data_IF_017721084506
#
_entry.id   IF_017721084506
#
_cell.length_a   1.000
_cell.length_b   1.000
_cell.length_c   1.000
_cell.angle_alpha   90.00
_cell.angle_beta   90.00
_cell.angle_gamma   90.00
#
_symmetry.space_group_name_H-M   'P 1'
#
loop_
_entity.id
_entity.type
_entity.pdbx_description
1 polymer ?
#
# COMPACT_ATOMS: atom_id res chain seq x y z
N UNK A 1 15.17 6.80 19.55
CA UNK A 1 14.77 5.70 18.86
C UNK A 1 16.03 5.41 18.32
N UNK A 2 16.51 4.22 18.32
CA UNK A 2 17.65 3.38 17.53
C UNK A 2 16.59 1.94 16.79
N UNK A 3 15.91 2.40 15.94
CA UNK A 3 15.13 1.26 15.08
C UNK A 3 16.04 0.22 14.49
N UNK A 4 16.10 -0.98 15.00
CA UNK A 4 16.65 -2.51 14.49
C UNK A 4 16.52 -2.72 12.83
N UNK A 5 17.54 -3.26 11.92
CA UNK A 5 17.49 -2.95 11.06
C UNK A 5 17.18 -4.90 11.05
N UNK A 6 16.18 -5.68 10.27
CA UNK A 6 16.39 -7.11 10.22
C UNK A 6 16.93 -7.28 8.78
N UNK A 7 17.37 -9.11 8.70
CA UNK A 7 17.86 -8.92 7.63
C UNK A 7 17.33 -9.02 6.36
N UNK A 8 16.07 -9.08 6.24
CA UNK A 8 14.89 -8.56 4.88
C UNK A 8 13.80 -7.71 5.64
N UNK A 9 13.30 -6.95 4.87
CA UNK A 9 12.15 -5.99 5.05
C UNK A 9 11.13 -6.71 5.66
N UNK A 10 10.29 -6.53 6.72
CA UNK A 10 9.08 -6.97 7.32
C UNK A 10 7.82 -6.56 6.17
N UNK A 11 8.07 -5.78 5.66
CA UNK A 11 7.24 -5.88 4.37
C UNK A 11 7.54 -5.28 3.11
N UNK A 12 7.17 -5.73 1.83
CA UNK A 12 7.17 -5.61 0.50
C UNK A 12 6.57 -5.51 -0.05
N UNK A 13 5.88 -4.40 -0.68
CA UNK A 13 5.31 -3.38 -1.41
C UNK A 13 5.39 -4.10 -2.69
N UNK A 14 5.28 -4.50 -3.62
CA UNK A 14 5.55 -4.71 -4.95
C UNK A 14 4.49 -4.37 -6.19
N UNK A 15 5.37 -3.54 -6.93
CA UNK A 15 4.19 -3.00 -8.15
C UNK A 15 4.59 -4.28 -9.10
N UNK A 16 3.28 -5.16 -9.16
CA UNK A 16 2.89 -6.31 -10.25
C UNK A 16 2.65 -5.52 -11.32
N UNK A 17 1.35 -4.75 -11.24
CA UNK A 17 1.29 -3.44 -12.28
C UNK A 17 1.16 -2.30 -12.06
N UNK A 18 1.92 -1.37 -12.76
CA UNK A 18 0.97 -0.40 -12.32
C UNK A 18 0.57 0.83 -13.74
N UNK A 19 -0.25 1.46 -13.04
CA UNK A 19 -1.29 2.46 -14.33
C UNK A 19 -2.76 2.02 -15.27
N UNK A 20 -2.96 0.70 -14.22
CA UNK A 20 -4.28 0.12 -14.42
C UNK A 20 -5.39 0.52 -13.34
N UNK A 21 -6.46 0.70 -13.43
CA UNK A 21 -7.77 1.07 -12.50
C UNK A 21 -8.57 0.97 -13.21
N UNK A 22 -9.68 1.28 -12.48
CA UNK A 22 -11.42 1.13 -12.79
C UNK A 22 -11.55 3.10 -12.47
N UNK A 23 -10.80 3.44 -11.73
CA UNK A 23 -11.36 4.86 -10.93
C UNK A 23 -10.06 5.91 -11.48
N UNK A 24 -10.79 7.07 -11.54
CA UNK A 24 -9.57 8.28 -12.11
C UNK A 24 -9.86 8.94 -10.48
N UNK A 25 -9.49 8.42 -9.20
CA UNK A 25 -9.55 9.37 -8.38
C UNK A 25 -8.76 10.74 -8.12
N UNK A 26 -9.38 11.72 -8.06
CA UNK A 26 -8.77 13.12 -8.11
C UNK A 26 -7.09 13.25 -7.38
N UNK A 27 -6.97 12.38 -5.96
CA UNK A 27 -5.79 12.77 -5.17
C UNK A 27 -4.85 11.72 -5.73
N UNK A 28 -5.68 10.58 -6.81
CA UNK A 28 -4.55 9.76 -7.21
C UNK A 28 -3.30 9.98 -8.27
N UNK A 29 -1.77 9.93 -8.05
CA UNK A 29 -0.89 10.34 -8.64
C UNK A 29 -0.60 9.47 -10.36
N UNK A 30 -1.80 8.79 -10.19
CA UNK A 30 -1.70 8.23 -11.54
C UNK A 30 -2.86 8.15 -12.34
N UNK A 31 -4.04 8.32 -11.54
CA UNK A 31 -5.05 8.23 -12.56
C UNK A 31 -5.97 9.47 -11.66
N UNK A 32 -5.75 10.06 -11.69
CA UNK A 32 -6.41 11.58 -11.15
C UNK A 32 -5.42 12.81 -12.30
N UNK A 33 -6.25 13.99 -12.08
CA UNK A 33 -5.87 15.29 -12.46
C UNK A 33 -4.50 15.86 -11.93
N UNK A 34 -3.20 14.74 -12.29
CA UNK A 34 -2.23 14.94 -11.52
C UNK A 34 -1.45 15.36 -13.05
N UNK A 35 -0.62 16.78 -13.38
CA UNK A 35 0.01 16.89 -14.80
C UNK A 35 1.20 15.67 -15.28
N UNK A 36 1.98 15.28 -13.88
CA UNK A 36 3.11 14.45 -14.40
C UNK A 36 2.31 12.72 -14.00
N UNK A 37 1.13 12.63 -14.28
CA UNK A 37 0.41 11.17 -14.55
C UNK A 37 1.04 10.48 -16.12
N UNK A 38 1.73 11.49 -16.62
CA UNK A 38 2.54 10.87 -17.58
C UNK A 38 3.74 10.60 -17.65
N UNK A 39 4.51 10.91 -16.82
CA UNK A 39 5.79 10.16 -16.32
C UNK A 39 6.63 9.27 -15.70
N UNK A 40 4.95 8.48 -15.26
CA UNK A 40 4.84 7.49 -14.39
C UNK A 40 5.07 5.65 -15.86
N UNK A 41 5.50 5.46 -15.62
CA UNK A 41 6.08 4.01 -16.17
C UNK A 41 4.57 3.21 -15.83
N UNK A 42 3.89 2.70 -16.89
CA UNK A 42 3.00 1.63 -17.24
C UNK A 42 3.57 0.56 -17.27
N UNK A 43 2.92 -0.44 -17.09
CA UNK A 43 3.57 -1.64 -17.16
C UNK A 43 3.21 -3.03 -16.28
N UNK A 44 3.51 -3.92 -16.38
CA UNK A 44 3.34 -5.19 -15.45
C UNK A 44 4.58 -6.30 -15.19
N UNK A 45 5.17 -6.03 -14.29
CA UNK A 45 6.14 -7.63 -13.90
C UNK A 45 5.74 -8.43 -14.51
N UNK A 46 6.68 -9.01 -15.36
CA UNK A 46 6.42 -10.33 -15.42
C UNK A 46 6.47 -11.74 -14.56
N UNK A 47 5.29 -12.69 -14.79
CA UNK A 47 5.73 -13.98 -13.52
C UNK A 47 7.05 -14.24 -12.92
N UNK A 48 8.25 -14.59 -13.99
CA UNK A 48 9.20 -14.99 -13.80
C UNK A 48 10.06 -13.97 -12.84
N UNK A 49 9.93 -12.72 -13.18
CA UNK A 49 10.77 -11.57 -12.08
C UNK A 49 9.90 -11.95 -10.88
N UNK A 50 8.85 -11.91 -10.56
CA UNK A 50 7.93 -12.15 -9.42
C UNK A 50 8.41 -13.06 -8.61
N UNK A 51 8.68 -14.09 -9.36
CA UNK A 51 9.02 -15.47 -9.20
C UNK A 51 10.28 -15.98 -8.81
N UNK A 52 10.99 -14.55 -9.03
CA UNK A 52 12.34 -14.35 -8.36
C UNK A 52 12.60 -13.73 -7.45
N UNK A 53 12.33 -12.90 -7.36
CA UNK A 53 11.69 -12.07 -5.97
C UNK A 53 11.01 -12.93 -4.93
N UNK A 54 9.83 -13.56 -5.14
CA UNK A 54 9.50 -14.42 -4.20
C UNK A 54 9.82 -15.34 -3.18
N UNK A 55 10.97 -15.86 -4.48
CA UNK A 55 11.99 -17.49 -3.62
C UNK A 55 13.03 -16.77 -2.69
N UNK A 56 12.87 -15.34 -2.58
CA UNK A 56 14.52 -15.08 -2.07
C UNK A 56 13.38 -14.56 -0.64
N UNK A 57 12.59 -13.99 -0.82
CA UNK A 57 11.71 -13.63 1.12
C UNK A 57 10.78 -14.90 1.29
N UNK A 58 11.02 -16.05 0.84
CA UNK A 58 10.24 -17.75 1.13
C UNK A 58 11.01 -17.62 2.71
N UNK A 59 10.36 -17.85 3.73
CA UNK A 59 10.83 -18.33 5.13
C UNK A 59 11.47 -17.42 5.87
N UNK A 60 11.47 -15.74 4.98
CA UNK A 60 11.73 -14.77 5.72
C UNK A 60 11.07 -13.68 6.71
N UNK A 61 9.43 -14.43 6.69
CA UNK A 61 8.49 -13.41 7.28
C UNK A 61 8.09 -12.13 6.95
N UNK A 62 8.35 -12.16 5.52
CA UNK A 62 7.83 -10.53 5.11
C UNK A 62 6.55 -10.90 4.57
N UNK A 63 5.92 -9.48 4.71
CA UNK A 63 4.75 -9.41 4.28
C UNK A 63 4.64 -9.24 3.00
N UNK A 64 3.77 -9.56 1.87
CA UNK A 64 3.76 -9.20 0.62
C UNK A 64 2.60 -8.29 0.57
N UNK A 65 2.87 -6.81 -0.30
CA UNK A 65 1.34 -6.62 -0.95
C UNK A 65 1.46 -6.20 -2.33
N UNK A 66 1.09 -7.52 -3.20
CA UNK A 66 1.17 -7.40 -4.56
C UNK A 66 0.15 -6.34 -5.09
N UNK A 67 0.46 -5.47 -5.06
CA UNK A 67 -0.02 -3.95 -6.11
C UNK A 67 0.49 -3.30 -5.70
N UNK A 68 0.53 -2.15 -6.64
CA UNK A 68 0.97 -0.98 -6.92
C UNK A 68 -0.09 0.33 -6.70
N UNK A 69 0.34 1.62 -7.75
CA UNK A 69 -0.81 2.28 -7.78
C UNK A 69 -1.96 1.98 -9.07
N UNK A 70 -2.65 0.72 -8.52
CA UNK A 70 -3.69 -0.14 -9.23
C UNK A 70 -4.39 -0.20 -9.11
N UNK A 71 -5.51 -0.69 -9.13
CA UNK A 71 -6.20 -1.91 -9.09
C UNK A 71 -6.26 -3.85 -8.88
N UNK A 72 -6.06 -4.39 -7.95
CA UNK A 72 -5.65 -5.82 -8.20
C UNK A 72 -6.21 -6.64 -9.22
N UNK A 73 -8.10 -5.89 -8.94
CA UNK A 73 -9.17 -7.07 -9.78
C UNK A 73 -9.43 -6.81 -11.05
N UNK A 74 -8.91 -5.23 -11.51
CA UNK A 74 -9.00 -5.00 -13.12
C UNK A 74 -7.76 -6.06 -13.69
N UNK A 75 -7.05 -6.72 -13.10
CA UNK A 75 -6.20 -7.55 -13.96
C UNK A 75 -6.39 -9.23 -13.85
N UNK A 76 -6.57 -9.54 -15.48
CA UNK A 76 -6.66 -10.89 -15.73
C UNK A 76 -6.12 -12.01 -14.96
N UNK A 77 -5.09 -11.72 -14.44
CA UNK A 77 -3.89 -12.59 -14.07
C UNK A 77 -3.37 -12.32 -12.57
N UNK A 78 -3.95 -11.29 -11.80
CA UNK A 78 -3.61 -11.28 -10.56
C UNK A 78 -3.26 -12.55 -9.44
N UNK A 79 -4.42 -13.05 -9.51
CA UNK A 79 -4.47 -14.53 -9.39
C UNK A 79 -3.21 -15.39 -9.63
N UNK A 80 -2.44 -14.87 -10.61
CA UNK A 80 -1.44 -15.72 -10.56
C UNK A 80 -0.27 -15.54 -9.83
N UNK A 81 -0.06 -14.11 -9.40
CA UNK A 81 1.11 -14.03 -8.02
C UNK A 81 0.34 -14.43 -7.32
N UNK A 82 -1.04 -14.20 -6.86
CA UNK A 82 -1.05 -14.67 -5.06
C UNK A 82 -0.75 -16.55 -5.41
N UNK A 83 -1.08 -17.23 -6.02
CA UNK A 83 -0.88 -18.70 -6.43
C UNK A 83 1.07 -19.02 -6.22
N UNK A 84 1.77 -18.31 -6.78
CA UNK A 84 3.53 -17.97 -6.34
C UNK A 84 3.26 -17.56 -5.13
N UNK A 85 2.89 -16.64 -4.30
CA UNK A 85 3.22 -16.43 -2.86
C UNK A 85 2.38 -17.46 -2.40
N UNK A 86 0.91 -17.95 -2.55
CA UNK A 86 0.77 -19.42 -1.92
C UNK A 86 1.24 -20.29 -1.50
N UNK A 87 1.90 -20.88 -3.28
CA UNK A 87 3.37 -21.98 -3.22
C UNK A 87 4.24 -21.63 -1.83
N UNK A 88 4.43 -20.68 -1.76
CA UNK A 88 6.03 -20.57 -0.52
C UNK A 88 5.26 -19.79 0.53
N UNK A 89 3.69 -20.30 0.86
CA UNK A 89 3.24 -19.92 1.96
C UNK A 89 3.28 -18.36 2.87
N UNK A 90 3.91 -17.18 2.04
CA UNK A 90 4.41 -15.86 1.78
C UNK A 90 3.20 -15.35 2.64
N UNK A 91 2.83 -14.58 3.53
CA UNK A 91 1.95 -13.73 3.77
C UNK A 91 1.56 -12.38 3.09
N UNK A 92 0.37 -12.09 2.83
CA UNK A 92 -0.56 -11.55 1.44
C UNK A 92 -1.33 -10.41 2.18
N UNK A 93 -1.03 -8.97 2.21
CA UNK A 93 -2.14 -8.19 1.98
C UNK A 93 -2.59 -7.38 1.01
N UNK A 94 -3.97 -7.59 0.41
CA UNK A 94 -4.28 -7.17 -0.66
C UNK A 94 -4.91 -5.93 0.03
N UNK A 95 -4.90 -4.45 -1.36
CA UNK A 95 -5.82 -3.51 -1.00
C UNK A 95 -6.47 -3.23 -2.18
N UNK A 96 -7.80 -2.88 -2.12
CA UNK A 96 -8.84 -2.79 -3.14
C UNK A 96 -9.95 -1.79 -3.25
N UNK A 97 -9.91 -1.03 -4.04
CA UNK A 97 -11.45 0.18 -4.28
C UNK A 97 -12.63 -0.62 -4.51
N UNK A 98 -12.82 -2.25 -3.76
CA UNK A 98 -13.95 -2.83 -3.77
C UNK A 98 -15.21 -2.80 -5.11
N UNK A 99 -14.67 -2.19 -6.22
CA UNK A 99 -15.94 -1.74 -6.87
C UNK A 99 -16.20 -3.63 -8.23
N UNK A 100 -14.82 -4.56 -8.15
CA UNK A 100 -15.51 -5.68 -8.59
C UNK A 100 -15.51 -6.89 -8.03
N UNK A 101 -15.73 -6.71 -6.34
CA UNK A 101 -15.50 -7.28 -5.31
C UNK A 101 -17.38 -7.93 -5.60
N UNK A 102 -18.05 -9.09 -6.15
CA UNK A 102 -19.16 -9.31 -5.66
C UNK A 102 -19.06 -10.36 -5.03
N UNK A 103 -20.25 -11.65 -4.82
CA UNK A 103 -20.47 -12.96 -3.97
C UNK A 103 -19.19 -13.78 -4.25
N UNK A 104 -19.05 -14.03 -6.02
CA UNK A 104 -18.55 -15.00 -6.42
C UNK A 104 -17.16 -14.37 -6.20
N UNK A 105 -16.59 -13.33 -6.15
CA UNK A 105 -14.95 -12.90 -6.51
C UNK A 105 -14.75 -12.99 -4.86
N UNK A 106 -15.61 -12.78 -3.94
CA UNK A 106 -15.47 -12.87 -2.62
C UNK A 106 -15.54 -14.24 -2.09
N UNK A 107 -15.85 -15.06 -2.28
CA UNK A 107 -15.90 -16.64 -2.30
C UNK A 107 -14.54 -17.08 -2.51
N UNK A 108 -14.05 -16.68 -4.30
CA UNK A 108 -12.73 -17.12 -4.55
C UNK A 108 -11.79 -16.28 -4.04
N UNK A 109 -11.89 -15.43 -3.60
CA UNK A 109 -10.97 -14.83 -2.30
C UNK A 109 -10.56 -15.23 -1.31
N UNK A 110 -11.49 -15.50 -0.69
CA UNK A 110 -11.43 -16.58 0.84
C UNK A 110 -11.29 -17.68 0.92
N UNK A 111 -11.87 -18.50 -0.58
CA UNK A 111 -11.95 -20.12 -0.31
C UNK A 111 -10.72 -20.66 -1.53
N UNK A 112 -10.42 -19.80 -2.02
CA UNK A 112 -8.90 -20.62 -3.48
C UNK A 112 -7.88 -20.21 -3.01
N UNK A 113 -7.76 -19.25 -1.87
CA UNK A 113 -5.99 -18.45 -1.65
C UNK A 113 -6.19 -18.07 -0.42
N UNK A 114 -5.11 -18.51 -0.04
CA UNK A 114 -4.42 -17.70 1.57
C UNK A 114 -3.81 -16.47 1.51
N UNK A 115 -4.82 -15.35 1.65
CA UNK A 115 -5.18 -14.04 1.78
C UNK A 115 -4.66 -13.68 3.22
N UNK A 116 -3.97 -12.90 3.85
CA UNK A 116 -3.55 -12.77 5.17
C UNK A 116 -4.66 -11.93 5.84
N UNK A 117 -4.24 -10.62 4.85
CA UNK A 117 -5.58 -9.86 4.70
C UNK A 117 -5.86 -8.79 3.46
N UNK A 118 -7.18 -8.48 3.88
CA UNK A 118 -8.11 -7.90 2.59
C UNK A 118 -8.37 -5.95 3.49
N UNK A 119 -8.35 -4.72 2.35
CA UNK A 119 -8.62 -3.88 3.43
C UNK A 119 -9.26 -3.00 1.60
N UNK A 120 -10.54 -2.96 2.12
CA UNK A 120 -11.46 -1.95 1.03
C UNK A 120 -11.69 -0.40 1.35
N UNK A 121 -10.98 -0.18 0.27
CA UNK A 121 -10.89 1.52 0.16
C UNK A 121 -12.49 2.35 -0.18
N UNK A 122 -13.04 3.07 1.42
CA UNK A 122 -14.44 3.01 1.22
C UNK A 122 -14.14 4.28 1.68
N UNK A 123 -13.42 5.51 1.72
CA UNK A 123 -13.46 7.09 2.16
C UNK A 123 -14.49 7.55 2.51
N UNK A 124 -15.67 7.17 2.59
CA UNK A 124 -16.68 7.75 2.79
C UNK A 124 -17.84 7.44 3.09
N UNK A 125 -19.13 8.44 4.12
CA UNK A 125 -20.15 7.51 4.54
C UNK A 125 -21.34 7.93 3.58
N UNK A 126 -20.84 9.08 2.37
CA UNK A 126 -21.91 9.10 1.67
C UNK A 126 -21.40 9.28 0.00
N UNK A 127 -22.68 8.81 -0.58
CA UNK A 127 -22.27 8.85 -2.41
C UNK A 127 -21.48 10.45 -2.56
N UNK A 128 -22.27 11.33 -2.17
CA UNK A 128 -22.06 12.50 -2.34
C UNK A 128 -20.07 13.03 -2.05
N UNK A 129 -20.37 12.54 -0.94
CA UNK A 129 -18.37 12.85 -0.44
C UNK A 129 -17.56 11.42 -1.26
N UNK A 130 -18.12 10.26 -1.70
CA UNK A 130 -17.35 9.39 -2.05
C UNK A 130 -17.14 10.28 -3.66
N UNK A 131 -18.03 10.81 -4.39
CA UNK A 131 -18.04 11.18 -5.92
C UNK A 131 -16.46 12.34 -5.43
N UNK A 132 -16.60 12.97 -4.58
CA UNK A 132 -15.07 13.95 -4.23
C UNK A 132 -14.25 13.28 -4.38
N UNK A 133 -13.71 12.34 -3.52
CA UNK A 133 -12.58 12.06 -3.12
C UNK A 133 -12.29 10.67 -3.74
N UNK A 134 -13.34 9.79 -4.39
CA UNK A 134 -12.88 8.57 -5.57
C UNK A 134 -13.27 8.77 -6.65
N UNK A 135 -13.76 10.06 -7.26
CA UNK A 135 -14.57 10.12 -8.35
C UNK A 135 -15.80 8.38 -8.72
N UNK A 136 -16.84 8.33 -8.12
CA UNK A 136 -17.68 7.49 -8.00
C UNK A 136 -18.55 8.00 -6.91
N UNK A 137 -19.75 7.22 -7.62
CA UNK A 137 -21.21 7.42 -6.55
C UNK A 137 -21.49 5.83 -5.96
N UNK A 138 -20.64 5.02 -6.69
CA UNK A 138 -21.01 3.61 -5.61
C UNK A 138 -20.71 3.06 -4.27
N UNK A 139 -20.81 3.68 -3.55
CA UNK A 139 -20.31 3.74 -2.08
C UNK A 139 -21.32 2.38 -1.87
N UNK A 140 -22.23 2.03 -2.59
CA UNK A 140 -23.32 1.08 -1.96
C UNK A 140 -22.58 -0.30 -2.35
N UNK A 141 -22.30 -0.16 -3.53
CA UNK A 141 -21.67 -1.05 -4.27
C UNK A 141 -19.98 -1.69 -3.16
N UNK A 142 -19.57 -0.65 -2.98
CA UNK A 142 -18.19 -0.90 -2.14
C UNK A 142 -18.55 -1.65 -0.59
N UNK A 143 -19.08 -0.88 -0.09
CA UNK A 143 -19.87 -1.42 1.44
C UNK A 143 -20.39 -2.88 0.68
N UNK A 144 -21.11 -3.59 -0.13
CA UNK A 144 -21.68 -4.61 -0.09
C UNK A 144 -20.47 -5.77 -0.44
N UNK A 145 -19.16 -5.44 -0.91
CA UNK A 145 -17.98 -6.04 -1.44
C UNK A 145 -17.23 -6.38 -0.33
N UNK A 146 -17.74 -5.49 1.42
CA UNK A 146 -17.46 -5.72 2.54
C UNK A 146 -18.11 -6.51 2.92
N UNK A 147 -19.35 -6.66 3.05
CA UNK A 147 -20.15 -7.81 3.28
C UNK A 147 -19.84 -9.05 2.72
N UNK A 148 -19.84 -8.91 1.31
CA UNK A 148 -19.63 -10.33 0.44
C UNK A 148 -18.48 -11.22 1.26
N UNK A 149 -17.47 -10.40 1.73
CA UNK A 149 -16.12 -10.63 2.16
C UNK A 149 -16.08 -11.61 3.58
N UNK A 150 -16.79 -10.85 4.17
CA UNK A 150 -17.54 -11.06 5.59
C UNK A 150 -18.51 -12.41 5.70
N UNK A 151 -19.27 -12.10 4.61
CA UNK A 151 -20.18 -13.80 4.25
C UNK A 151 -19.67 -15.30 3.90
N UNK A 152 -18.47 -14.45 2.74
CA UNK A 152 -17.43 -15.69 2.27
C UNK A 152 -16.79 -15.96 3.85
N UNK A 153 -16.14 -15.31 4.83
CA UNK A 153 -15.24 -15.75 5.48
C UNK A 153 -15.87 -16.60 6.62
N UNK A 154 -17.19 -15.96 6.91
CA UNK A 154 -17.88 -16.80 7.67
C UNK A 154 -17.40 -16.85 9.21
N UNK A 155 -17.29 -17.93 10.13
CA UNK A 155 -16.62 -18.02 11.32
C UNK A 155 -14.81 -18.03 11.16
N UNK A 156 -14.34 -17.83 9.84
CA UNK A 156 -13.00 -17.83 9.68
C UNK A 156 -12.17 -16.84 10.52
N UNK A 157 -10.88 -17.10 10.98
CA UNK A 157 -9.80 -16.08 11.14
C UNK A 157 -9.18 -15.23 9.97
N UNK A 158 -9.14 -15.80 9.12
CA UNK A 158 -8.42 -14.99 7.83
C UNK A 158 -9.35 -15.16 7.03
N UNK A 159 -8.84 -14.32 5.75
CA UNK A 159 -8.01 -13.43 5.55
C UNK A 159 -9.14 -11.87 6.57
N UNK A 160 -8.30 -11.54 7.39
CA UNK A 160 -8.65 -10.14 8.22
C UNK A 160 -9.41 -9.54 7.40
N UNK A 161 -10.74 -8.53 7.31
CA UNK A 161 -11.00 -8.19 6.52
C UNK A 161 -11.12 -6.42 6.86
N UNK A 162 -10.53 -5.57 6.65
CA UNK A 162 -10.95 -4.20 7.30
C UNK A 162 -10.97 -2.97 5.86
N UNK A 163 -11.62 -1.81 6.28
CA UNK A 163 -11.91 -1.01 5.55
C UNK A 163 -11.01 -0.36 5.94
N UNK A 164 -10.37 1.05 5.23
CA UNK A 164 -9.70 2.40 4.35
C UNK A 164 -10.04 3.68 4.87
N UNK A 165 -9.73 4.62 5.61
CA UNK A 165 -10.12 5.73 5.32
C UNK A 165 -9.38 6.71 4.95
N UNK A 166 -8.95 7.66 3.91
CA UNK A 166 -8.01 8.44 3.85
C UNK A 166 -8.58 9.77 4.34
N UNK A 167 -8.49 10.64 5.10
CA UNK A 167 -9.03 11.99 5.71
C UNK A 167 -8.20 13.17 4.52
N UNK A 168 -9.32 13.93 4.12
CA UNK A 168 -9.26 14.94 3.61
C UNK A 168 -10.36 16.24 3.44
N UNK A 169 -10.22 17.03 3.08
CA UNK A 169 -10.55 18.67 3.06
C UNK A 169 -12.31 18.11 3.01
N UNK A 170 -12.84 16.74 2.08
CA UNK A 170 -13.78 16.97 1.68
C UNK A 170 -14.76 16.00 2.63
N UNK A 171 -13.61 14.91 3.34
CA UNK A 171 -14.76 13.84 3.87
C UNK A 171 -13.66 14.33 5.44
N UNK A 172 -13.25 15.12 5.70
CA UNK A 172 -12.75 14.55 7.14
C UNK A 172 -13.76 14.73 8.11
N UNK A 173 -15.18 15.25 8.03
CA UNK A 173 -16.29 15.23 8.71
C UNK A 173 -17.12 14.24 8.87
N UNK A 174 -16.76 12.87 8.57
CA UNK A 174 -17.31 11.70 8.43
C UNK A 174 -16.71 10.92 8.81
N UNK A 175 -15.48 11.45 9.41
CA UNK A 175 -14.23 10.43 9.75
C UNK A 175 -15.04 9.02 11.33
N UNK A 176 -15.61 10.06 12.17
CA UNK A 176 -15.84 9.20 13.51
C UNK A 176 -16.95 8.79 12.91
N UNK A 177 -17.80 8.84 12.57
CA UNK A 177 -18.78 8.59 12.20
C UNK A 177 -18.92 7.16 11.39
N UNK A 178 -17.61 7.08 10.35
CA UNK A 178 -17.10 5.79 9.51
C UNK A 178 -16.55 4.87 10.41
N UNK A 179 -15.38 5.54 11.45
CA UNK A 179 -15.32 4.46 12.43
C UNK A 179 -16.28 4.03 13.75
N UNK A 180 -17.10 4.20 13.66
CA UNK A 180 -18.46 4.14 14.53
C UNK A 180 -19.24 3.07 13.84
N UNK A 181 -19.40 3.54 12.64
CA UNK A 181 -20.37 2.01 11.79
C UNK A 181 -19.27 0.80 11.55
N UNK A 182 -18.27 1.07 11.44
CA UNK A 182 -17.17 0.12 10.75
C UNK A 182 -17.03 -1.05 12.00
N UNK A 183 -16.55 -0.10 12.78
CA UNK A 183 -16.04 -1.34 13.96
C UNK A 183 -16.69 -2.15 15.02
N UNK A 184 -17.97 -2.19 14.17
CA UNK A 184 -19.24 -3.29 14.41
C UNK A 184 -19.30 -4.59 13.70
N UNK A 185 -18.34 -4.18 12.35
CA UNK A 185 -18.11 -5.40 11.40
C UNK A 185 -17.16 -5.50 10.72
N UNK A 186 -15.71 -5.20 10.50
CA UNK A 186 -14.42 -5.55 10.14
C UNK A 186 -14.00 -5.49 11.54
N UNK A 187 -12.86 -6.31 11.21
CA UNK A 187 -11.71 -6.89 11.54
C UNK A 187 -10.32 -5.62 12.08
N UNK A 188 -10.54 -4.44 11.13
CA UNK A 188 -9.64 -3.79 11.38
C UNK A 188 -10.38 -2.65 10.54
N UNK A 189 -9.62 -1.13 10.96
CA UNK A 189 -9.99 -0.28 10.27
C UNK A 189 -8.45 0.82 10.20
N UNK A 190 -8.31 1.61 8.87
CA UNK A 190 -6.78 1.94 8.72
C UNK A 190 -7.42 3.60 8.23
N UNK A 191 -6.89 4.59 9.51
CA UNK A 191 -7.42 5.81 9.22
C UNK A 191 -6.01 6.65 8.75
N UNK A 192 -6.07 7.25 7.38
CA UNK A 192 -4.66 7.42 7.22
C UNK A 192 -5.15 9.22 6.96
N UNK A 193 -3.94 10.39 6.89
CA UNK A 193 -4.04 11.62 6.44
C UNK A 193 -3.59 11.67 4.82
N UNK A 194 -4.57 11.73 4.04
CA UNK A 194 -4.03 12.51 2.54
C UNK A 194 -2.83 13.49 3.15
N UNK A 195 -1.45 13.01 2.78
CA UNK A 195 -0.18 13.63 2.35
C UNK A 195 0.18 13.61 1.05
N UNK A 196 0.22 14.92 0.34
CA UNK A 196 0.79 15.13 -0.85
C UNK A 196 2.10 15.79 -1.14
N UNK A 197 3.32 15.22 -1.95
CA UNK A 197 4.03 15.35 -2.06
C UNK A 197 4.16 16.89 -2.27
N UNK A 198 5.27 17.51 -1.49
CA UNK A 198 5.19 19.21 -1.59
C UNK A 198 4.07 19.89 -0.47
N UNK A 199 3.03 19.43 -0.02
CA UNK A 199 2.42 19.94 1.37
C UNK A 199 3.24 20.39 2.45
N UNK A 200 2.83 21.71 2.39
CA UNK A 200 3.78 22.38 3.46
C UNK A 200 3.05 22.64 4.73
N UNK A 201 2.73 21.20 5.52
CA UNK A 201 2.12 20.98 6.85
C UNK A 201 3.39 21.11 7.78
N UNK A 202 3.49 22.07 8.92
CA UNK A 202 4.35 22.52 9.82
C UNK A 202 3.98 21.48 11.10
N UNK A 203 4.28 20.70 11.24
CA UNK A 203 4.15 19.37 12.72
C UNK A 203 5.74 20.19 13.32
N UNK A 204 4.83 20.50 14.61
CA UNK A 204 5.69 21.15 15.71
C UNK A 204 6.66 20.06 16.03
N UNK A 205 7.85 19.98 16.52
CA UNK A 205 8.74 19.18 17.31
C UNK A 205 9.47 18.08 16.64
N UNK A 206 10.62 17.42 17.08
CA UNK A 206 12.07 16.97 16.27
C UNK A 206 11.43 16.34 15.87
N UNK A 207 11.94 15.66 14.73
CA UNK A 207 11.51 14.72 13.85
C UNK A 207 12.33 13.60 13.50
N UNK A 208 12.06 12.69 14.31
CA UNK A 208 12.69 11.28 14.58
C UNK A 208 12.94 10.49 12.77
N UNK A 209 13.72 9.85 12.70
CA UNK A 209 14.08 8.91 11.57
C UNK A 209 12.85 7.86 11.38
N UNK A 210 12.61 8.21 10.05
CA UNK A 210 10.94 7.74 9.54
C UNK A 210 11.27 6.14 9.57
N UNK A 211 10.10 5.64 10.17
CA UNK A 211 10.21 4.01 10.50
C UNK A 211 10.16 3.31 8.96
N UNK A 212 9.33 3.67 8.05
CA UNK A 212 9.13 3.10 6.88
C UNK A 212 11.01 2.49 6.48
N UNK A 213 11.90 3.32 6.51
CA UNK A 213 13.26 3.23 6.09
C UNK A 213 13.71 1.83 6.95
N UNK A 214 13.07 1.10 8.04
CA UNK A 214 13.72 0.20 8.63
C UNK A 214 12.73 -1.01 8.92
N UNK A 215 11.45 -1.22 7.77
CA UNK A 215 10.46 -2.32 7.94
C UNK A 215 10.30 -2.62 6.29
N UNK A 216 10.30 -1.39 5.51
CA UNK A 216 9.41 -1.70 4.30
C UNK A 216 10.30 -1.33 3.38
N UNK A 217 10.39 -2.23 2.03
CA UNK A 217 11.11 -2.34 1.21
C UNK A 217 9.70 -1.89 -0.24
N UNK A 218 9.96 -0.46 -1.09
CA UNK A 218 9.01 -0.74 -1.96
C UNK A 218 9.75 -1.55 -3.40
N UNK A 219 9.30 -1.71 -4.37
CA UNK A 219 9.94 -2.77 -5.44
C UNK A 219 8.57 -2.25 -6.69
N UNK A 220 9.20 -1.34 -7.63
CA UNK A 220 8.43 -1.03 -8.72
C UNK A 220 8.32 -2.68 -9.39
N UNK A 221 7.73 -1.99 -10.75
CA UNK A 221 7.51 -3.46 -11.86
C UNK A 221 8.65 -3.90 -12.83
N UNK A 222 9.96 -2.79 -12.77
CA UNK A 222 10.76 -3.04 -13.29
C UNK A 222 12.32 -3.66 -12.10
N UNK A 223 11.27 -3.78 -11.12
CA UNK A 223 12.65 -4.22 -9.94
C UNK A 223 13.21 -3.69 -9.39
N UNK A 224 13.26 -2.26 -9.55
CA UNK A 224 13.88 -0.85 -8.97
C UNK A 224 13.30 -0.98 -7.54
N UNK A 225 14.42 -0.63 -6.34
CA UNK A 225 13.63 -0.97 -5.16
C UNK A 225 13.83 0.80 -4.00
N UNK A 226 12.54 0.96 -4.03
CA UNK A 226 12.35 2.78 -3.37
C UNK A 226 12.45 2.66 -2.15
N UNK A 227 12.64 3.59 -1.34
CA UNK A 227 12.36 4.13 0.25
C UNK A 227 11.05 4.56 0.42
N UNK A 228 10.30 4.88 -0.45
CA UNK A 228 8.86 5.26 0.17
C UNK A 228 8.09 5.05 -0.71
N UNK A 229 7.06 4.59 -0.62
CA UNK A 229 5.68 4.58 -1.52
C UNK A 229 5.27 6.23 -1.80
N UNK A 230 5.34 7.30 -1.91
CA UNK A 230 5.37 8.75 -2.31
C UNK A 230 6.23 8.42 -2.89
N UNK A 231 7.16 7.66 -3.56
CA UNK A 231 8.14 7.59 -4.94
C UNK A 231 7.27 6.64 -5.79
N UNK A 232 6.25 7.53 -6.35
CA UNK A 232 5.67 6.75 -7.89
C UNK A 232 6.20 7.23 -9.16
N UNK A 233 7.46 7.93 -9.04
CA UNK A 233 8.28 8.24 -10.35
C UNK A 233 9.88 8.09 -10.07
N UNK A 234 9.85 6.85 -9.43
CA UNK A 234 10.84 6.23 -9.25
C UNK A 234 12.19 6.89 -8.88
N UNK A 235 12.12 8.03 -8.15
CA UNK A 235 13.17 8.93 -8.10
C UNK A 235 14.55 8.46 -6.82
N UNK A 236 13.96 7.69 -5.79
CA UNK A 236 14.71 7.11 -4.93
C UNK A 236 15.12 5.88 -4.68
N UNK A 237 15.67 5.84 -6.41
CA UNK A 237 15.89 3.86 -6.30
C UNK A 237 17.38 3.97 -5.37
N UNK A 238 17.30 2.80 -4.47
CA UNK A 238 18.39 2.69 -3.86
C UNK A 238 19.00 1.44 -4.06
N UNK A 239 18.59 0.49 -5.49
CA UNK A 239 18.79 -1.10 -6.26
C UNK A 239 18.02 -1.28 -6.79
N UNK A 240 18.60 -2.45 -7.64
CA UNK A 240 17.90 -2.98 -8.10
C UNK A 240 17.44 -4.62 -7.86
N UNK A 241 16.52 -5.19 -7.73
CA UNK A 241 16.56 -5.78 -7.02
C UNK A 241 16.07 -7.50 -7.87
N UNK A 242 16.38 -7.41 -9.34
CA UNK A 242 16.49 -8.32 -10.17
C UNK A 242 17.87 -8.70 -10.83
N UNK A 243 18.81 -7.32 -10.62
CA UNK A 243 19.97 -7.42 -10.62
C UNK A 243 21.04 -7.97 -9.74
N UNK A 244 20.35 -7.51 -8.45
CA UNK A 244 21.33 -8.78 -7.01
C UNK A 244 20.12 -9.25 -6.31
N UNK A 245 20.08 -8.95 -4.89
CA UNK A 245 18.74 -9.70 -4.58
C UNK A 245 18.44 -8.36 -3.38
N UNK A 246 16.85 -9.14 -3.03
CA UNK A 246 16.15 -7.76 -1.70
C UNK A 246 17.38 -7.63 -0.11
N UNK A 247 17.61 -9.11 -0.26
CA UNK A 247 18.48 -8.87 1.02
C UNK A 247 19.90 -7.97 0.54
N UNK A 248 20.47 -7.69 -0.58
CA UNK A 248 21.47 -6.92 -0.63
C UNK A 248 21.08 -5.49 -1.57
N UNK A 249 19.56 -5.27 -1.72
CA UNK A 249 19.42 -4.17 -1.90
C UNK A 249 19.11 -3.14 -0.38
N UNK A 250 18.46 -4.22 0.41
CA UNK A 250 17.81 -3.76 1.67
C UNK A 250 19.05 -3.67 2.66
N UNK A 251 20.20 -4.17 2.42
CA UNK A 251 21.21 -3.87 3.26
C UNK A 251 22.45 -3.00 2.86
N UNK A 252 22.05 -2.97 1.62
CA UNK A 252 23.51 -1.96 0.69
C UNK A 252 23.52 -0.83 0.99
N UNK A 253 24.80 0.07 0.63
CA UNK A 253 25.40 1.35 1.05
C UNK A 253 24.16 2.21 0.59
N UNK A 254 23.61 2.49 -0.27
CA UNK A 254 22.85 3.50 -0.69
C UNK A 254 21.92 3.38 0.61
N UNK A 255 21.09 2.37 1.13
CA UNK A 255 19.69 2.29 1.41
C UNK A 255 20.34 2.12 3.18
N UNK A 256 21.34 1.94 3.36
CA UNK A 256 22.23 2.27 4.90
C UNK A 256 22.35 3.91 4.76
N UNK A 257 23.16 4.18 3.28
CA UNK A 257 23.23 5.72 3.50
C UNK A 257 21.50 7.16 3.82
N UNK A 258 20.67 6.55 3.23
CA UNK A 258 19.37 6.69 3.50
C UNK A 258 19.18 6.38 4.80
N UNK A 259 19.18 5.83 5.65
CA UNK A 259 19.19 5.59 7.06
C UNK A 259 20.02 6.52 8.10
N UNK A 260 21.20 6.72 7.40
CA UNK A 260 22.61 7.70 8.28
C UNK A 260 21.55 8.76 8.09
N UNK A 261 21.49 9.36 6.92
CA UNK A 261 21.12 10.66 6.99
C UNK A 261 19.79 11.13 7.94
N UNK A 262 18.97 10.07 7.95
CA UNK A 262 17.64 10.16 8.58
C UNK A 262 18.20 10.36 10.52
N UNK A 263 19.13 9.25 10.88
CA UNK A 263 19.77 8.94 12.22
C UNK A 263 19.99 10.53 12.43
N UNK A 264 21.41 11.28 11.62
CA UNK A 264 21.68 12.44 12.23
C UNK A 264 20.98 13.36 11.64
N UNK A 265 19.79 13.46 11.32
CA UNK A 265 18.70 14.62 11.41
C UNK A 265 19.21 15.59 9.60
N UNK A 266 19.91 14.72 8.85
CA UNK A 266 20.16 15.36 7.87
C UNK A 266 19.01 15.02 6.65
N UNK A 267 17.92 15.22 6.81
CA UNK A 267 16.87 15.07 5.64
C UNK A 267 16.52 15.78 4.55
N UNK A 268 17.25 16.53 4.35
CA UNK A 268 17.97 17.62 3.40
C UNK A 268 18.43 16.92 2.19
N UNK A 269 19.36 16.34 2.38
CA UNK A 269 19.95 15.01 1.71
C UNK A 269 19.17 14.25 0.90
N UNK A 270 18.29 14.04 1.18
CA UNK A 270 17.13 12.84 0.69
C UNK A 270 16.02 13.96 0.10
N UNK A 271 16.08 14.77 -1.89
CA UNK A 271 15.02 15.06 -1.54
C UNK A 271 13.24 15.17 -1.46
N UNK A 272 13.12 13.30 -1.76
CA UNK A 272 11.79 12.62 -0.87
C UNK A 272 11.53 13.66 0.22
N UNK A 273 12.39 13.42 1.22
CA UNK A 273 12.34 13.77 2.21
C UNK A 273 11.91 15.59 2.87
N UNK A 274 13.50 16.05 1.99
CA UNK A 274 13.40 17.13 3.09
C UNK A 274 12.22 17.68 3.60
N UNK A 275 11.20 17.71 2.72
CA UNK A 275 9.79 18.81 3.01
C UNK A 275 8.47 17.56 3.33
N UNK A 276 8.86 16.09 3.98
CA UNK A 276 8.29 15.20 4.18
C UNK A 276 7.46 15.17 5.68
N UNK A 277 6.54 15.42 5.85
CA UNK A 277 5.35 15.10 6.88
C UNK A 277 4.56 14.30 7.43
N UNK A 278 4.80 13.08 6.41
CA UNK A 278 4.15 11.66 6.46
C UNK A 278 4.73 10.87 7.49
N UNK A 279 6.18 11.34 7.67
CA UNK A 279 6.87 10.45 8.91
C UNK A 279 5.91 10.84 10.13
N UNK A 280 5.20 11.25 10.76
CA UNK A 280 4.57 11.56 11.84
C UNK A 280 3.22 10.70 12.29
N UNK A 281 2.77 10.35 11.02
CA UNK A 281 1.24 9.38 11.02
C UNK A 281 1.59 7.98 11.61
N UNK A 282 3.54 7.58 11.42
CA UNK A 282 3.75 6.26 12.31
C UNK A 282 4.10 6.41 13.47
N UNK A 283 4.62 7.77 14.38
CA UNK A 283 4.61 7.77 15.67
C UNK A 283 3.62 8.55 16.40
N UNK A 284 2.70 8.69 16.39
CA UNK A 284 1.38 9.13 16.76
C UNK A 284 0.10 7.92 16.70
N UNK A 285 0.42 6.93 16.17
CA UNK A 285 -0.67 6.07 15.57
C UNK A 285 -0.05 4.27 16.85
N UNK A 286 0.13 4.73 18.15
CA UNK A 286 1.18 3.97 19.06
C UNK A 286 0.21 3.73 20.19
N UNK A 287 -1.21 4.34 20.15
CA UNK A 287 -1.97 4.81 21.54
C UNK A 287 -3.46 4.14 21.21
#
# INVERSE_FOLDING_TARGET
>A
MKYNVNEYPKMLPICIEEGFCNLACPKCPVHGDNPRHNDIVKGRMSLENAEKIFNEVEGHNVLVTPSGVTEPFVQNDFFKYVDLLNKRNISITINSNGLLIDEEMAEKIVNDYSISSIFISVDAMTSETLSKVRDTVKLEKINDAVFCLLKARGEKITPRIGVSFTTEDANKMEKDSFIKYWIQYVDAIRVNELYQYGDEKTIQGDRPPCPVLYDTLFIGINGNARICCLDVFDKTSVGNVLETSVREVWNGEKMNQVRKFHEIGEFDKVDLCKNCQDWSRYIFNEE
#
